data_IF_736799781175
#
_entry.id   IF_736799781175
#
_cell.length_a   1.000
_cell.length_b   1.000
_cell.length_c   1.000
_cell.angle_alpha   90.00
_cell.angle_beta   90.00
_cell.angle_gamma   90.00
#
_symmetry.space_group_name_H-M   'P 1'
#
loop_
_entity.id
_entity.type
_entity.pdbx_description
1 polymer ?
#
# COMPACT_ATOMS: atom_id res chain seq x y z
N UNK A 1 38.39 -24.85 -54.38
CA UNK A 1 39.56 -23.83 -53.57
C UNK A 1 39.28 -22.22 -54.30
N UNK A 2 38.70 -21.35 -52.84
CA UNK A 2 38.36 -20.21 -53.52
C UNK A 2 39.09 -18.81 -52.95
N UNK A 3 39.32 -18.12 -53.60
CA UNK A 3 40.42 -16.89 -53.03
C UNK A 3 39.46 -16.50 -51.53
N UNK A 4 38.63 -15.98 -51.45
CA UNK A 4 37.70 -15.93 -49.99
C UNK A 4 36.01 -16.38 -49.82
N UNK A 5 35.96 -16.73 -49.20
CA UNK A 5 34.20 -17.55 -48.73
C UNK A 5 33.38 -16.50 -49.44
N UNK A 6 32.52 -17.12 -50.12
CA UNK A 6 31.45 -16.78 -51.05
C UNK A 6 30.23 -15.24 -50.01
N UNK A 7 30.55 -14.18 -49.98
CA UNK A 7 29.37 -13.29 -49.71
C UNK A 7 28.21 -12.44 -50.57
N UNK A 8 27.44 -12.83 -50.40
CA UNK A 8 26.11 -11.89 -50.84
C UNK A 8 26.30 -10.55 -51.00
N UNK A 9 27.32 -9.75 -51.48
CA UNK A 9 27.30 -7.86 -51.53
C UNK A 9 27.00 -7.60 -52.63
N UNK A 10 26.10 -6.57 -52.26
CA UNK A 10 25.97 -5.34 -53.10
C UNK A 10 26.96 -3.98 -53.15
N UNK A 11 27.43 -4.39 -54.37
CA UNK A 11 28.39 -3.08 -54.28
C UNK A 11 27.59 -1.55 -54.38
N UNK A 12 26.53 -1.72 -54.82
CA UNK A 12 25.64 -0.56 -55.05
C UNK A 12 25.22 0.06 -53.94
N UNK A 13 25.42 -0.78 -52.59
CA UNK A 13 25.10 -0.20 -51.21
C UNK A 13 25.87 -0.61 -50.45
N UNK A 14 26.94 -1.42 -50.54
CA UNK A 14 28.20 -1.30 -49.28
C UNK A 14 27.34 -2.42 -48.42
N UNK A 15 26.80 -2.99 -48.77
CA UNK A 15 25.76 -3.97 -47.90
C UNK A 15 26.20 -5.37 -48.34
N UNK A 16 25.75 -6.31 -47.13
CA UNK A 16 25.51 -7.99 -47.78
C UNK A 16 24.11 -8.03 -47.73
N UNK A 17 23.31 -8.25 -49.01
CA UNK A 17 22.17 -8.14 -49.58
C UNK A 17 20.95 -9.44 -49.00
N UNK A 18 22.31 -11.16 -48.45
CA UNK A 18 21.54 -12.27 -48.20
C UNK A 18 22.19 -12.64 -46.56
N UNK A 19 21.73 -12.41 -45.50
CA UNK A 19 22.55 -13.70 -44.18
C UNK A 19 22.18 -15.17 -44.91
N UNK A 20 21.37 -15.24 -45.74
CA UNK A 20 20.94 -16.82 -45.73
C UNK A 20 22.03 -17.94 -46.57
N UNK A 21 23.09 -17.15 -47.57
CA UNK A 21 23.97 -17.55 -48.40
C UNK A 21 25.78 -17.16 -48.29
N UNK A 22 25.60 -16.21 -47.53
CA UNK A 22 26.90 -15.90 -46.99
C UNK A 22 27.46 -16.72 -45.79
N UNK A 23 28.71 -17.23 -46.42
CA UNK A 23 29.49 -18.30 -45.85
C UNK A 23 30.90 -17.53 -44.76
N UNK A 24 31.03 -18.23 -43.53
CA UNK A 24 32.05 -17.32 -42.88
C UNK A 24 33.57 -18.30 -43.32
N UNK A 25 34.75 -17.86 -42.81
CA UNK A 25 35.85 -18.07 -43.03
C UNK A 25 36.41 -18.59 -41.68
N UNK A 26 36.49 -19.78 -41.53
CA UNK A 26 37.39 -20.16 -40.29
C UNK A 26 38.43 -20.84 -40.98
N UNK A 27 39.98 -20.66 -40.21
CA UNK A 27 41.24 -20.67 -41.00
C UNK A 27 40.94 -21.08 -42.51
N UNK A 28 41.05 -21.69 -43.13
CA UNK A 28 41.15 -22.01 -44.76
C UNK A 28 40.07 -22.74 -44.96
N UNK A 29 38.63 -22.79 -44.44
CA UNK A 29 37.55 -23.51 -45.37
C UNK A 29 36.33 -22.38 -44.64
N UNK A 30 35.44 -22.48 -45.84
CA UNK A 30 33.94 -21.60 -45.70
C UNK A 30 33.12 -22.64 -44.65
N UNK A 31 32.47 -22.12 -43.91
CA UNK A 31 31.25 -22.94 -43.57
C UNK A 31 30.39 -21.98 -43.35
N UNK A 32 29.01 -22.35 -43.14
CA UNK A 32 27.69 -21.62 -42.86
C UNK A 32 27.56 -21.45 -41.52
N UNK A 33 27.86 -21.95 -40.27
CA UNK A 33 27.70 -21.85 -39.26
C UNK A 33 29.42 -22.03 -38.21
N UNK A 34 29.66 -21.27 -37.49
CA UNK A 34 31.05 -21.41 -36.74
C UNK A 34 30.58 -22.76 -36.20
N UNK A 35 32.06 -23.32 -35.53
CA UNK A 35 31.95 -24.75 -34.92
C UNK A 35 32.23 -24.22 -33.63
N UNK A 36 32.13 -25.41 -32.71
CA UNK A 36 32.18 -25.14 -31.30
C UNK A 36 33.10 -24.73 -30.86
N UNK A 37 32.72 -23.61 -30.04
CA UNK A 37 34.28 -22.71 -29.40
C UNK A 37 34.54 -21.64 -30.44
N UNK A 38 33.84 -21.43 -31.65
CA UNK A 38 34.05 -20.39 -32.11
C UNK A 38 33.28 -19.28 -32.53
N UNK A 39 33.38 -18.21 -32.20
CA UNK A 39 31.98 -16.58 -32.46
C UNK A 39 32.51 -16.09 -33.97
N UNK A 40 30.95 -16.12 -34.47
CA UNK A 40 30.95 -14.63 -35.77
C UNK A 40 31.45 -13.87 -35.47
N UNK A 41 32.17 -13.20 -36.36
CA UNK A 41 32.82 -12.10 -36.24
C UNK A 41 31.55 -10.63 -36.19
N UNK A 42 31.89 -9.24 -35.56
CA UNK A 42 30.97 -8.50 -35.89
C UNK A 42 30.39 -8.07 -37.51
N UNK A 43 31.56 -8.50 -38.59
CA UNK A 43 30.98 -8.12 -39.95
C UNK A 43 30.43 -9.44 -40.32
N UNK A 44 30.16 -10.75 -40.09
CA UNK A 44 29.76 -11.84 -40.58
C UNK A 44 30.87 -12.23 -41.43
N UNK A 45 32.60 -12.09 -41.34
CA UNK A 45 33.07 -12.46 -42.36
C UNK A 45 33.97 -13.89 -41.82
N UNK A 46 34.15 -13.78 -40.50
CA UNK A 46 35.33 -14.81 -40.14
C UNK A 46 34.55 -15.75 -38.92
N UNK A 47 34.91 -16.75 -38.52
CA UNK A 47 34.53 -17.59 -37.23
C UNK A 47 35.94 -17.21 -36.33
N UNK A 48 36.05 -16.52 -35.21
CA UNK A 48 36.99 -16.15 -34.38
C UNK A 48 37.24 -17.06 -33.33
N UNK A 49 38.34 -17.80 -32.64
CA UNK A 49 38.35 -18.65 -31.73
C UNK A 49 38.50 -17.68 -30.59
N UNK A 50 38.76 -16.45 -30.50
CA UNK A 50 38.58 -15.10 -29.44
C UNK A 50 37.99 -14.01 -30.05
N UNK A 51 37.14 -12.98 -29.33
CA UNK A 51 36.69 -11.80 -29.84
C UNK A 51 37.73 -10.87 -29.55
N UNK A 52 38.16 -9.39 -30.44
CA UNK A 52 38.88 -8.23 -30.21
C UNK A 52 38.60 -7.66 -28.93
N UNK A 53 39.42 -8.35 -27.99
CA UNK A 53 39.69 -7.62 -27.02
C UNK A 53 39.88 -6.20 -26.85
N UNK A 54 39.82 -5.19 -25.53
CA UNK A 54 40.49 -4.40 -25.51
C UNK A 54 42.14 -4.40 -24.87
N UNK A 55 42.44 -3.68 -26.12
CA UNK A 55 44.42 -3.83 -25.24
C UNK A 55 44.34 -2.46 -24.63
N UNK A 56 45.28 -2.83 -23.40
CA UNK A 56 45.30 -2.03 -22.73
C UNK A 56 45.99 -0.64 -23.05
N UNK A 57 45.56 0.98 -23.07
CA UNK A 57 46.28 1.71 -23.37
C UNK A 57 45.80 1.99 -24.83
N UNK A 58 45.24 1.49 -25.47
CA UNK A 58 44.55 1.99 -26.79
C UNK A 58 42.86 2.65 -26.46
N UNK A 59 42.52 3.34 -26.29
CA UNK A 59 41.10 3.72 -26.31
C UNK A 59 40.55 3.69 -27.45
N UNK A 60 40.98 3.82 -28.46
CA UNK A 60 40.04 4.40 -29.98
C UNK A 60 39.55 2.93 -30.62
N UNK A 61 39.72 1.86 -29.86
CA UNK A 61 38.93 0.79 -30.47
C UNK A 61 37.96 0.28 -28.92
N UNK A 62 36.84 0.09 -29.50
CA UNK A 62 36.29 -0.62 -28.17
C UNK A 62 36.32 -1.89 -28.13
N UNK A 63 36.76 -2.95 -27.38
CA UNK A 63 36.97 -4.44 -27.42
C UNK A 63 35.45 -5.13 -27.72
N UNK A 64 35.56 -6.23 -28.04
CA UNK A 64 34.54 -7.52 -28.36
C UNK A 64 33.96 -8.23 -27.27
N UNK A 65 33.25 -8.71 -26.97
CA UNK A 65 32.87 -10.10 -26.39
C UNK A 65 31.81 -11.12 -27.07
N UNK A 66 32.01 -12.27 -26.66
CA UNK A 66 30.72 -13.63 -27.36
C UNK A 66 29.59 -13.35 -26.50
N UNK A 67 28.30 -12.70 -27.43
CA UNK A 67 27.31 -12.92 -27.11
C UNK A 67 26.50 -13.49 -27.76
N UNK A 68 25.78 -14.65 -27.29
CA UNK A 68 24.83 -15.43 -28.27
C UNK A 68 26.03 -16.14 -29.56
N UNK A 69 27.06 -16.42 -29.76
CA UNK A 69 27.86 -16.78 -30.54
C UNK A 69 28.45 -16.19 -31.85
N UNK A 70 28.45 -14.70 -31.08
CA UNK A 70 28.18 -12.95 -31.86
C UNK A 70 29.24 -12.30 -31.62
N UNK A 71 30.68 -12.00 -31.98
CA UNK A 71 31.42 -10.48 -31.42
C UNK A 71 30.79 -9.70 -31.54
N UNK A 72 30.27 -8.68 -29.91
CA UNK A 72 29.75 -7.79 -29.87
C UNK A 72 30.23 -6.61 -29.41
N UNK A 73 30.09 -5.34 -29.65
CA UNK A 73 31.16 -4.51 -29.04
C UNK A 73 30.67 -4.39 -27.34
N UNK A 74 31.75 -4.00 -26.71
CA UNK A 74 31.49 -3.79 -24.92
C UNK A 74 30.52 -2.51 -24.82
N UNK A 75 29.53 -2.48 -23.88
CA UNK A 75 29.01 -1.03 -23.41
C UNK A 75 29.96 -0.09 -23.26
N UNK A 76 31.02 -0.34 -21.92
CA UNK A 76 31.86 0.02 -21.59
C UNK A 76 33.34 -0.63 -21.85
N UNK A 77 34.48 0.41 -21.58
CA UNK A 77 35.80 -0.40 -22.12
C UNK A 77 35.98 -1.56 -21.04
N UNK A 78 36.07 -1.59 -19.97
CA UNK A 78 36.33 -1.94 -18.68
C UNK A 78 35.79 -3.45 -18.68
N UNK A 79 34.78 -3.00 -19.21
CA UNK A 79 33.70 -4.85 -19.11
C UNK A 79 34.60 -5.73 -20.57
N UNK A 80 35.25 -5.56 -21.17
CA UNK A 80 36.01 -5.76 -22.22
C UNK A 80 37.69 -6.01 -21.75
N UNK A 81 38.25 -5.40 -20.33
CA UNK A 81 39.37 -5.46 -20.04
C UNK A 81 39.95 -6.76 -19.74
N UNK A 82 40.97 -7.49 -20.82
CA UNK A 82 41.68 -8.97 -20.62
C UNK A 82 42.78 -8.92 -19.56
N UNK A 83 42.89 -10.17 -18.48
CA UNK A 83 43.54 -10.06 -18.02
C UNK A 83 44.41 -11.55 -18.34
N UNK A 84 45.80 -11.15 -18.53
CA UNK A 84 46.66 -12.80 -18.86
C UNK A 84 47.03 -13.50 -17.35
N UNK A 85 46.88 -15.01 -18.02
CA UNK A 85 47.06 -15.77 -17.08
C UNK A 85 49.00 -16.34 -17.45
N UNK A 86 49.70 -16.19 -16.58
CA UNK A 86 51.25 -15.87 -17.41
C UNK A 86 51.57 -17.58 -16.50
N UNK A 87 50.87 -17.81 -15.50
CA UNK A 87 51.21 -19.25 -15.14
C UNK A 87 50.69 -20.43 -15.59
N UNK A 88 51.73 -21.79 -15.72
CA UNK A 88 50.77 -22.77 -15.60
C UNK A 88 49.90 -23.12 -14.68
N UNK A 89 50.61 -22.93 -13.43
CA UNK A 89 49.86 -23.29 -12.52
C UNK A 89 48.81 -22.17 -11.30
N UNK A 90 47.80 -21.82 -11.26
CA UNK A 90 47.32 -20.90 -10.34
C UNK A 90 47.53 -20.97 -9.04
N UNK A 91 47.72 -19.41 -8.46
CA UNK A 91 48.36 -19.15 -7.39
C UNK A 91 47.41 -18.01 -6.47
N UNK A 92 48.15 -18.15 -5.20
CA UNK A 92 47.24 -17.07 -4.31
C UNK A 92 47.76 -15.44 -4.87
N UNK A 93 49.19 -15.83 -5.49
CA UNK A 93 49.88 -14.22 -5.78
C UNK A 93 49.52 -13.59 -7.31
N UNK A 94 49.12 -14.73 -8.14
CA UNK A 94 48.31 -14.52 -9.36
C UNK A 94 46.71 -14.05 -9.13
N UNK A 95 46.05 -14.73 -8.07
CA UNK A 95 44.70 -14.53 -7.69
C UNK A 95 44.61 -12.83 -6.82
N UNK A 96 45.63 -12.45 -6.17
CA UNK A 96 45.76 -11.27 -5.60
C UNK A 96 46.26 -10.37 -6.95
N UNK A 97 46.91 -10.42 -7.78
CA UNK A 97 47.13 -10.09 -9.05
C UNK A 97 45.37 -9.63 -10.13
N UNK A 98 44.80 -10.74 -10.48
CA UNK A 98 43.45 -10.41 -10.48
C UNK A 98 42.75 -9.43 -10.47
N UNK A 99 42.48 -10.14 -8.87
CA UNK A 99 41.54 -9.44 -8.00
C UNK A 99 41.87 -7.82 -8.26
N UNK A 100 43.05 -7.13 -8.34
CA UNK A 100 43.30 -5.79 -8.36
C UNK A 100 43.33 -5.18 -9.61
N UNK A 101 43.13 -6.14 -10.68
CA UNK A 101 43.25 -5.61 -12.15
C UNK A 101 41.89 -5.66 -12.22
N UNK A 102 40.63 -6.72 -11.76
CA UNK A 102 39.30 -6.71 -12.15
C UNK A 102 38.59 -6.76 -13.68
N UNK A 103 39.56 -7.85 -14.02
CA UNK A 103 38.91 -8.29 -15.23
C UNK A 103 38.12 -9.24 -15.58
N UNK A 104 36.97 -9.24 -16.49
CA UNK A 104 35.83 -10.07 -16.51
C UNK A 104 36.68 -11.08 -17.72
N UNK A 105 37.52 -10.94 -18.44
CA UNK A 105 38.04 -12.01 -19.45
C UNK A 105 39.75 -12.10 -19.63
N UNK A 106 39.56 -13.27 -19.37
CA UNK A 106 40.89 -13.95 -18.74
C UNK A 106 41.78 -14.86 -20.45
N UNK A 107 42.77 -14.64 -20.61
CA UNK A 107 43.34 -14.79 -21.55
C UNK A 107 44.14 -15.84 -21.21
N UNK A 108 44.09 -17.40 -21.46
CA UNK A 108 44.97 -18.62 -21.18
C UNK A 108 46.61 -18.43 -21.87
N UNK A 109 47.77 -19.08 -20.93
CA UNK A 109 48.59 -19.28 -22.04
C UNK A 109 48.79 -20.23 -22.47
N UNK A 110 49.59 -20.69 -23.79
CA UNK A 110 50.02 -21.80 -24.21
C UNK A 110 49.75 -23.13 -23.36
N UNK A 111 50.48 -22.99 -21.87
CA UNK A 111 50.74 -23.64 -21.06
C UNK A 111 49.39 -24.51 -20.54
N UNK A 112 48.30 -24.23 -21.19
CA UNK A 112 47.13 -24.56 -20.43
C UNK A 112 47.02 -24.78 -18.69
N UNK A 113 46.84 -23.32 -18.15
CA UNK A 113 46.61 -23.14 -16.79
C UNK A 113 46.22 -23.88 -16.40
N UNK A 114 46.73 -24.65 -15.25
CA UNK A 114 45.91 -25.47 -14.29
C UNK A 114 45.58 -24.79 -12.86
N UNK A 115 43.97 -25.28 -11.96
CA UNK A 115 43.80 -24.61 -10.87
C UNK A 115 43.40 -25.74 -10.41
N UNK A 116 44.40 -25.78 -9.13
CA UNK A 116 44.12 -26.87 -7.94
C UNK A 116 44.26 -26.30 -7.24
N UNK A 117 42.43 -26.47 -6.75
CA UNK A 117 41.86 -26.42 -5.50
C UNK A 117 41.98 -27.00 -3.98
N UNK A 118 43.50 -27.80 -3.84
CA UNK A 118 43.68 -27.69 -2.34
C UNK A 118 44.16 -26.73 -1.98
N UNK A 119 43.62 -26.88 -0.86
CA UNK A 119 43.76 -25.84 0.50
C UNK A 119 44.94 -25.71 0.62
N UNK A 120 45.66 -26.33 0.94
CA UNK A 120 47.53 -26.00 1.03
C UNK A 120 48.29 -25.40 0.14
N UNK A 121 47.46 -25.21 -1.13
CA UNK A 121 47.79 -24.73 -1.97
C UNK A 121 47.31 -23.05 -2.82
N UNK A 122 45.87 -23.13 -2.35
CA UNK A 122 45.37 -22.35 -2.98
C UNK A 122 44.44 -21.72 -1.63
N UNK A 123 44.08 -20.13 -1.17
CA UNK A 123 43.51 -20.38 -0.27
C UNK A 123 41.69 -19.68 -1.03
N UNK A 124 40.49 -19.87 0.17
CA UNK A 124 39.70 -20.10 0.34
C UNK A 124 39.07 -18.05 -1.04
N UNK A 125 39.69 -16.81 -0.17
CA UNK A 125 39.62 -15.73 -0.48
C UNK A 125 40.03 -15.47 -2.25
N UNK A 126 41.07 -16.49 -2.69
CA UNK A 126 41.70 -16.58 -4.03
C UNK A 126 40.28 -17.31 -4.84
N UNK A 127 39.81 -18.09 -4.08
CA UNK A 127 38.58 -19.14 -5.34
C UNK A 127 37.79 -17.75 -5.39
N UNK A 128 37.23 -16.58 -4.58
CA UNK A 128 36.61 -16.16 -5.08
C UNK A 128 36.80 -14.72 -6.17
N UNK A 129 38.23 -14.87 -6.51
CA UNK A 129 38.25 -13.61 -7.74
C UNK A 129 37.75 -14.19 -9.26
N UNK A 130 37.76 -16.31 -8.80
CA UNK A 130 36.97 -16.75 -10.47
C UNK A 130 35.78 -16.42 -10.34
N UNK A 131 35.04 -15.72 -9.19
CA UNK A 131 33.80 -15.04 -9.60
C UNK A 131 33.81 -13.89 -10.56
N UNK A 132 35.02 -13.40 -10.55
CA UNK A 132 34.89 -12.21 -11.63
C UNK A 132 34.74 -12.38 -12.83
N UNK A 133 35.39 -13.93 -13.02
CA UNK A 133 35.62 -14.36 -14.79
C UNK A 133 34.08 -15.17 -15.29
N UNK A 134 34.05 -14.32 -16.62
CA UNK A 134 32.89 -14.52 -17.56
C UNK A 134 33.14 -15.02 -18.96
N UNK A 135 34.43 -14.75 -19.57
CA UNK A 135 35.13 -15.39 -20.60
C UNK A 135 36.72 -15.97 -20.47
N UNK A 136 36.91 -16.57 -20.69
CA UNK A 136 38.28 -17.57 -21.25
C UNK A 136 38.70 -18.04 -22.33
N UNK A 137 39.45 -17.45 -22.44
CA UNK A 137 40.20 -17.87 -24.04
C UNK A 137 41.45 -18.45 -23.75
N UNK A 138 40.91 -19.69 -24.29
CA UNK A 138 42.22 -20.73 -24.08
C UNK A 138 41.48 -22.31 -23.37
N UNK A 139 42.66 -23.06 -22.83
CA UNK A 139 42.00 -24.39 -21.99
C UNK A 139 42.80 -24.07 -20.51
N UNK A 140 41.85 -24.69 -19.72
CA UNK A 140 42.00 -24.58 -18.67
C UNK A 140 41.57 -26.14 -17.55
N UNK A 141 42.35 -26.43 -16.79
CA UNK A 141 41.92 -27.47 -16.46
C UNK A 141 41.91 -26.91 -14.37
N UNK A 142 40.85 -27.43 -14.60
CA UNK A 142 40.18 -27.52 -12.23
C UNK A 142 40.42 -29.10 -11.92
N UNK A 143 41.49 -29.03 -10.86
CA UNK A 143 42.33 -30.46 -10.01
C UNK A 143 41.41 -30.57 -8.99
N UNK A 144 41.36 -31.42 -8.42
CA UNK A 144 41.04 -31.89 -6.71
C UNK A 144 40.12 -30.81 -5.87
N UNK A 145 38.85 -30.45 -6.81
CA UNK A 145 37.35 -29.93 -6.33
C UNK A 145 37.02 -30.45 -5.06
N UNK A 146 36.94 -29.77 -3.95
CA UNK A 146 36.10 -30.76 -2.80
C UNK A 146 34.91 -29.88 -2.70
N UNK A 147 33.53 -30.25 -3.43
CA UNK A 147 32.45 -29.57 -3.09
C UNK A 147 31.90 -29.22 -4.72
N UNK A 148 31.56 -27.84 -5.00
CA UNK A 148 30.96 -27.61 -6.20
C UNK A 148 31.71 -26.95 -6.97
N UNK A 149 31.47 -26.29 -8.58
CA UNK A 149 32.58 -24.95 -9.20
C UNK A 149 31.77 -23.81 -8.93
N UNK A 150 31.14 -23.32 -7.89
CA UNK A 150 31.03 -22.41 -7.50
C UNK A 150 30.86 -20.88 -7.80
N UNK A 151 32.35 -21.12 -7.76
CA UNK A 151 33.55 -20.16 -8.24
C UNK A 151 33.37 -19.67 -9.43
N UNK A 152 32.92 -20.55 -10.05
CA UNK A 152 32.65 -20.47 -11.90
C UNK A 152 31.38 -20.58 -11.89
N UNK A 153 30.27 -20.40 -11.42
CA UNK A 153 28.70 -19.96 -11.54
C UNK A 153 28.40 -18.71 -12.76
N UNK A 154 29.74 -17.63 -12.60
CA UNK A 154 29.66 -16.29 -13.60
C UNK A 154 30.29 -16.74 -14.71
N UNK A 155 30.97 -17.61 -15.53
CA UNK A 155 31.75 -18.47 -16.47
C UNK A 155 30.58 -19.04 -17.75
N UNK A 156 30.71 -17.97 -18.68
CA UNK A 156 29.70 -18.56 -20.12
C UNK A 156 30.13 -18.68 -21.11
N UNK A 157 31.79 -18.41 -21.21
CA UNK A 157 32.57 -18.95 -22.52
C UNK A 157 33.88 -19.39 -22.26
N UNK A 158 34.01 -20.05 -22.71
CA UNK A 158 35.64 -20.84 -23.20
C UNK A 158 36.03 -21.49 -24.41
N UNK A 159 37.23 -20.73 -25.12
CA UNK A 159 37.35 -20.89 -26.54
C UNK A 159 37.59 -22.29 -26.74
N UNK A 160 38.56 -22.48 -25.40
CA UNK A 160 39.87 -24.09 -25.36
C UNK A 160 38.88 -25.10 -24.87
N UNK A 161 39.39 -26.01 -24.24
CA UNK A 161 38.72 -27.56 -23.34
C UNK A 161 39.09 -26.56 -21.90
N UNK A 162 37.81 -27.18 -21.33
CA UNK A 162 37.28 -26.92 -19.82
C UNK A 162 37.83 -27.91 -19.35
N UNK A 163 39.04 -28.70 -18.79
CA UNK A 163 38.86 -29.80 -18.02
C UNK A 163 38.36 -30.18 -16.06
N UNK A 164 38.26 -30.92 -16.47
CA UNK A 164 37.95 -30.79 -14.57
C UNK A 164 38.52 -32.13 -14.24
N UNK A 165 39.37 -32.79 -13.44
CA UNK A 165 39.99 -33.57 -12.84
C UNK A 165 40.33 -34.24 -11.31
N UNK A 166 39.99 -35.36 -11.23
CA UNK A 166 40.62 -36.09 -9.76
C UNK A 166 39.73 -35.26 -9.09
N UNK A 167 38.17 -35.04 -9.12
CA UNK A 167 37.39 -34.50 -8.64
C UNK A 167 36.09 -35.36 -7.87
N UNK A 168 35.93 -34.84 -6.51
CA UNK A 168 35.14 -35.64 -5.67
C UNK A 168 33.37 -34.58 -5.50
N UNK A 169 32.59 -34.63 -6.21
CA UNK A 169 31.31 -33.84 -5.83
C UNK A 169 29.80 -34.15 -6.44
N UNK A 170 28.68 -33.46 -5.85
CA UNK A 170 27.72 -33.63 -5.85
C UNK A 170 27.15 -33.56 -7.42
N UNK A 171 27.21 -32.20 -7.77
CA UNK A 171 27.28 -31.26 -8.98
C UNK A 171 28.54 -30.60 -9.42
N UNK A 172 28.44 -29.68 -10.71
CA UNK A 172 29.18 -29.76 -11.54
C UNK A 172 28.96 -27.80 -11.27
N UNK A 173 27.84 -27.34 -11.22
CA UNK A 173 27.83 -25.78 -10.76
C UNK A 173 27.55 -24.84 -11.98
N UNK A 174 28.08 -25.40 -13.07
CA UNK A 174 27.75 -24.22 -14.24
C UNK A 174 26.96 -23.90 -15.17
N UNK A 175 26.31 -23.34 -14.15
CA UNK A 175 24.93 -22.89 -14.58
C UNK A 175 24.77 -21.61 -15.68
N UNK A 176 26.17 -21.02 -15.60
CA UNK A 176 25.85 -19.94 -16.95
C UNK A 176 26.52 -20.10 -18.01
N UNK A 177 27.37 -21.43 -18.22
CA UNK A 177 28.69 -21.83 -19.23
C UNK A 177 27.06 -21.91 -20.74
N UNK A 178 27.45 -21.25 -21.30
CA UNK A 178 26.76 -21.31 -23.06
C UNK A 178 27.34 -22.26 -23.65
N UNK A 179 28.99 -21.79 -23.76
CA UNK A 179 29.81 -22.25 -25.09
C UNK A 179 30.83 -22.72 -24.48
N UNK A 180 31.43 -23.95 -25.52
CA UNK A 180 33.28 -24.21 -24.79
C UNK A 180 33.18 -25.26 -26.42
N UNK A 181 34.67 -24.86 -25.95
CA UNK A 181 35.23 -25.85 -27.74
C UNK A 181 35.16 -27.22 -26.88
N UNK A 182 35.72 -28.08 -25.89
CA UNK A 182 35.33 -29.41 -25.23
C UNK A 182 35.56 -28.87 -23.79
N UNK A 183 34.89 -30.16 -23.05
CA UNK A 183 34.90 -30.34 -22.05
C UNK A 183 35.50 -31.94 -21.49
N UNK A 184 36.10 -31.68 -21.09
CA UNK A 184 36.87 -33.08 -20.52
C UNK A 184 36.60 -33.29 -18.95
N UNK A 185 35.87 -34.46 -18.62
CA UNK A 185 35.67 -35.11 -16.85
C UNK A 185 36.59 -36.45 -17.11
N UNK A 186 37.86 -36.13 -15.99
CA UNK A 186 38.43 -37.34 -15.60
C UNK A 186 38.50 -37.67 -14.48
N UNK A 187 38.61 -39.00 -14.18
CA UNK A 187 38.60 -39.05 -12.50
C UNK A 187 37.26 -38.25 -12.03
N UNK A 188 35.46 -38.06 -12.66
CA UNK A 188 35.07 -37.26 -11.31
C UNK A 188 34.12 -38.13 -11.30
N UNK A 189 34.38 -38.06 -9.53
CA UNK A 189 33.37 -39.09 -8.86
C UNK A 189 32.27 -38.28 -8.11
N UNK A 190 31.05 -38.88 -7.46
CA UNK A 190 30.08 -38.72 -6.16
C UNK A 190 28.92 -37.62 -7.29
N UNK A 191 29.18 -37.44 -8.57
CA UNK A 191 28.22 -37.02 -9.35
C UNK A 191 26.72 -37.25 -8.76
N UNK A 192 25.45 -36.46 -8.93
CA UNK A 192 23.76 -37.17 -8.08
C UNK A 192 23.32 -37.26 -9.56
N UNK A 193 22.80 -38.96 -10.18
CA UNK A 193 22.41 -39.23 -11.59
C UNK A 193 21.39 -38.27 -11.06
N UNK A 194 20.23 -37.97 -10.56
CA UNK A 194 19.28 -36.82 -10.96
C UNK A 194 19.34 -35.76 -11.67
N UNK A 195 20.31 -35.17 -11.29
CA UNK A 195 20.74 -33.71 -12.38
C UNK A 195 21.25 -33.51 -13.66
N UNK A 196 21.79 -34.72 -13.81
CA UNK A 196 22.38 -35.36 -15.45
C UNK A 196 21.21 -36.57 -15.98
N UNK A 197 20.01 -36.79 -16.07
CA UNK A 197 19.74 -37.88 -17.36
C UNK A 197 20.28 -37.83 -18.39
N UNK A 198 20.42 -39.25 -18.75
CA UNK A 198 21.30 -40.15 -19.76
C UNK A 198 20.95 -38.74 -20.76
N UNK A 199 19.89 -38.57 -21.24
CA UNK A 199 19.31 -37.79 -22.79
C UNK A 199 19.34 -36.59 -22.62
N UNK A 200 20.29 -35.88 -21.53
CA UNK A 200 20.35 -34.50 -21.53
C UNK A 200 22.00 -34.81 -21.56
N UNK A 201 22.95 -35.69 -21.07
CA UNK A 201 24.13 -36.09 -21.60
C UNK A 201 24.33 -36.24 -23.04
N UNK A 202 23.98 -37.12 -23.43
CA UNK A 202 23.72 -37.01 -24.65
C UNK A 202 23.57 -35.74 -25.34
N UNK A 203 22.49 -34.75 -25.26
CA UNK A 203 22.62 -33.30 -25.51
C UNK A 203 23.59 -32.45 -25.61
N UNK A 204 24.31 -32.59 -24.20
CA UNK A 204 25.52 -31.89 -24.05
C UNK A 204 26.70 -32.55 -25.06
N UNK A 205 26.74 -33.60 -24.83
CA UNK A 205 27.77 -34.33 -26.25
C UNK A 205 27.97 -33.70 -26.97
N UNK A 206 26.31 -33.67 -28.41
CA UNK A 206 26.79 -32.72 -29.21
C UNK A 206 27.07 -31.53 -29.18
N UNK A 207 26.78 -30.94 -27.90
CA UNK A 207 27.20 -29.58 -27.85
C UNK A 207 28.66 -29.00 -27.97
N UNK A 208 29.21 -29.68 -26.70
CA UNK A 208 30.65 -29.49 -26.33
C UNK A 208 31.77 -30.50 -26.35
N UNK A 209 31.60 -31.31 -27.69
CA UNK A 209 32.65 -31.93 -27.78
C UNK A 209 33.15 -32.95 -26.07
N UNK A 210 31.97 -33.24 -25.69
CA UNK A 210 32.19 -34.14 -24.13
C UNK A 210 33.11 -35.26 -24.03
N UNK A 211 34.51 -35.37 -23.54
CA UNK A 211 34.85 -36.58 -23.36
C UNK A 211 34.90 -36.96 -21.70
N UNK A 212 34.56 -38.00 -21.50
CA UNK A 212 34.32 -38.16 -20.33
C UNK A 212 35.29 -39.96 -20.07
N UNK A 213 35.92 -39.60 -18.98
CA UNK A 213 36.69 -40.76 -18.50
C UNK A 213 36.76 -40.87 -16.96
N UNK A 214 36.21 -42.04 -16.54
CA UNK A 214 36.36 -42.52 -15.05
C UNK A 214 34.97 -41.97 -14.63
N UNK A 215 33.70 -41.56 -15.28
CA UNK A 215 32.75 -40.74 -14.46
C UNK A 215 32.10 -41.77 -13.60
N UNK A 216 31.84 -41.53 -12.28
CA UNK A 216 30.62 -42.19 -11.41
C UNK A 216 29.84 -41.13 -11.14
N UNK A 217 28.14 -41.77 -11.13
CA UNK A 217 27.25 -41.14 -10.49
C UNK A 217 27.02 -41.64 -9.82
N UNK A 218 26.35 -41.59 -8.73
CA UNK A 218 25.48 -41.34 -7.04
C UNK A 218 24.51 -41.31 -7.29
N UNK A 219 23.57 -42.36 -6.64
CA UNK A 219 21.63 -42.37 -6.18
C UNK A 219 21.88 -42.70 -5.00
N UNK A 220 23.16 -43.20 -4.41
CA UNK A 220 22.52 -43.89 -2.97
C UNK A 220 22.65 -43.29 -2.26
N UNK A 221 23.47 -41.93 -1.68
CA UNK A 221 23.69 -40.64 -0.47
C UNK A 221 22.67 -40.14 -0.58
N UNK A 222 22.47 -40.04 0.84
CA UNK A 222 21.04 -39.10 1.32
C UNK A 222 20.87 -37.86 0.33
N UNK A 223 22.61 -37.63 0.08
CA UNK A 223 21.97 -35.87 -0.85
C UNK A 223 21.76 -36.33 -2.17
N UNK A 224 21.76 -37.31 -2.62
CA UNK A 224 21.61 -37.57 -4.48
C UNK A 224 19.98 -38.04 -4.44
N UNK A 225 20.03 -38.85 -3.10
CA UNK A 225 18.25 -39.15 -2.94
C UNK A 225 17.16 -37.89 -3.33
N UNK A 226 18.34 -36.67 -2.53
CA UNK A 226 16.89 -35.81 -2.38
C UNK A 226 17.20 -34.88 -3.50
N UNK A 227 18.58 -35.24 -5.04
CA UNK A 227 18.95 -34.59 -5.73
C UNK A 227 17.25 -34.40 -6.93
N UNK A 228 17.00 -32.96 -6.75
CA UNK A 228 15.55 -32.66 -7.91
C UNK A 228 16.29 -31.15 -8.76
N UNK A 229 15.99 -31.04 -9.69
CA UNK A 229 15.91 -29.70 -10.05
C UNK A 229 14.56 -28.78 -10.03
N UNK A 230 14.80 -27.46 -9.83
CA UNK A 230 14.42 -26.71 -8.96
C UNK A 230 13.07 -26.77 -10.32
N UNK A 231 11.74 -26.93 -9.54
CA UNK A 231 10.17 -26.98 -10.32
C UNK A 231 10.04 -25.54 -11.66
N UNK A 232 11.09 -24.72 -11.30
CA UNK A 232 11.28 -23.54 -12.46
C UNK A 232 12.12 -24.08 -13.26
N UNK A 233 12.85 -24.63 -13.80
CA UNK A 233 14.09 -24.95 -14.18
C UNK A 233 13.64 -26.12 -15.57
N UNK A 234 13.96 -25.62 -16.62
CA UNK A 234 13.41 -26.00 -17.48
C UNK A 234 14.40 -26.38 -18.38
N UNK A 235 14.60 -27.55 -19.28
CA UNK A 235 16.05 -28.38 -19.71
C UNK A 235 17.09 -28.93 -18.96
N UNK A 236 16.51 -29.24 -17.51
CA UNK A 236 17.74 -29.49 -16.92
C UNK A 236 18.09 -28.52 -16.00
N UNK A 237 19.13 -28.99 -15.04
CA UNK A 237 19.25 -28.30 -14.01
C UNK A 237 21.22 -28.60 -13.56
N UNK A 238 21.95 -27.88 -13.46
CA UNK A 238 23.59 -27.82 -13.04
C UNK A 238 23.61 -28.40 -11.18
N UNK A 239 22.69 -28.50 -11.05
CA UNK A 239 22.59 -28.33 -9.06
C UNK A 239 21.19 -28.08 -8.78
N UNK A 240 21.42 -28.22 -7.18
CA UNK A 240 20.33 -27.79 -6.63
C UNK A 240 19.72 -26.57 -6.84
N UNK A 241 18.95 -26.00 -6.34
CA UNK A 241 17.89 -24.47 -6.39
C UNK A 241 17.58 -23.86 -8.03
N UNK A 242 17.15 -22.86 -7.99
CA UNK A 242 16.81 -22.02 -8.80
C UNK A 242 17.64 -21.34 -9.95
N UNK A 243 19.03 -20.88 -9.57
CA UNK A 243 20.07 -20.48 -9.53
C UNK A 243 20.92 -21.37 -10.78
N UNK A 244 20.68 -22.73 -10.83
CA UNK A 244 21.38 -23.51 -11.27
C UNK A 244 20.56 -23.78 -12.59
N UNK A 245 19.53 -23.48 -13.14
CA UNK A 245 18.81 -24.19 -14.21
C UNK A 245 19.22 -23.94 -15.48
N UNK A 246 19.26 -24.70 -16.53
CA UNK A 246 19.93 -24.94 -17.91
C UNK A 246 18.99 -23.45 -18.72
N UNK A 247 17.53 -23.28 -18.19
CA UNK A 247 16.58 -22.46 -18.72
C UNK A 247 15.66 -22.19 -17.82
N UNK A 248 15.00 -20.74 -17.21
CA UNK A 248 13.90 -20.51 -16.91
C UNK A 248 12.76 -21.35 -17.43
N UNK A 249 11.57 -21.69 -16.68
CA UNK A 249 10.03 -22.03 -17.30
C UNK A 249 9.58 -20.95 -17.61
N UNK A 250 9.70 -19.69 -16.80
CA UNK A 250 8.88 -18.21 -16.97
C UNK A 250 9.74 -17.08 -17.17
N UNK A 251 10.35 -16.86 -15.66
CA UNK A 251 10.97 -15.37 -15.70
C UNK A 251 12.66 -15.77 -15.00
N UNK A 252 13.18 -15.25 -15.91
CA UNK A 252 14.82 -15.29 -15.28
C UNK A 252 15.19 -13.79 -14.71
N UNK A 253 15.43 -13.87 -13.62
CA UNK A 253 15.98 -12.65 -12.82
C UNK A 253 17.13 -12.81 -12.36
N UNK A 254 18.38 -11.80 -12.36
CA UNK A 254 19.57 -12.02 -11.46
C UNK A 254 19.96 -13.43 -11.69
N UNK A 255 19.93 -14.40 -12.80
CA UNK A 255 20.44 -15.81 -12.74
C UNK A 255 19.83 -16.74 -12.36
N UNK A 256 18.57 -16.27 -11.74
CA UNK A 256 17.69 -17.35 -10.74
C UNK A 256 16.64 -16.76 -11.31
N UNK A 257 15.42 -18.78 -11.41
CA UNK A 257 14.32 -18.75 -12.37
C UNK A 257 13.39 -18.78 -11.14
N UNK A 258 12.19 -17.51 -11.29
CA UNK A 258 10.90 -17.53 -10.53
C UNK A 258 9.35 -18.35 -11.57
N UNK A 259 8.47 -18.46 -10.81
CA UNK A 259 7.03 -18.44 -11.15
C UNK A 259 7.04 -17.33 -11.69
N UNK A 260 6.91 -16.58 -10.70
CA UNK A 260 6.37 -14.99 -10.80
C UNK A 260 6.96 -13.90 -10.57
N UNK A 261 7.42 -13.09 -10.70
CA UNK A 261 7.81 -11.30 -10.82
C UNK A 261 7.50 -11.04 -9.64
N UNK A 262 6.74 -11.13 -9.18
CA UNK A 262 6.27 -10.91 -6.97
C UNK A 262 7.17 -11.23 -6.24
N UNK A 263 7.56 -12.46 -6.40
CA UNK A 263 8.71 -13.24 -5.96
C UNK A 263 10.20 -12.81 -5.83
N UNK A 264 10.61 -12.33 -6.94
CA UNK A 264 11.68 -11.17 -7.92
C UNK A 264 11.32 -9.90 -6.94
N UNK A 265 10.82 -9.70 -6.15
CA UNK A 265 10.57 -8.25 -5.87
C UNK A 265 10.66 -7.22 -7.06
N UNK A 266 10.23 -7.20 -8.44
CA UNK A 266 9.76 -6.59 -9.03
C UNK A 266 8.59 -6.81 -10.01
N UNK A 267 7.66 -5.83 -10.50
CA UNK A 267 6.94 -5.80 -11.33
C UNK A 267 7.09 -6.35 -12.92
N UNK A 268 5.60 -7.12 -13.40
CA UNK A 268 6.02 -7.63 -14.43
C UNK A 268 5.88 -7.20 -15.50
N UNK A 269 6.76 -6.82 -16.53
CA UNK A 269 6.71 -5.75 -17.37
C UNK A 269 5.49 -6.15 -18.63
N UNK A 270 6.19 -7.78 -19.14
CA UNK A 270 5.07 -8.85 -20.38
C UNK A 270 5.23 -10.00 -19.08
N UNK A 271 4.49 -10.99 -20.23
CA UNK A 271 4.57 -12.22 -19.58
C UNK A 271 5.73 -13.45 -19.52
N UNK A 272 7.12 -12.64 -19.94
CA UNK A 272 8.00 -13.67 -19.92
C UNK A 272 9.53 -12.83 -19.35
N UNK A 273 8.87 -11.38 -18.73
CA UNK A 273 10.19 -10.54 -18.36
C UNK A 273 9.85 -9.59 -17.40
N UNK A 274 10.95 -9.91 -15.95
CA UNK A 274 10.60 -9.11 -15.12
C UNK A 274 10.93 -7.73 -15.35
N UNK A 275 10.38 -6.98 -15.07
CA UNK A 275 10.62 -5.28 -15.22
C UNK A 275 11.76 -4.75 -13.92
N UNK A 276 11.46 -3.48 -13.48
CA UNK A 276 12.96 -2.85 -12.58
C UNK A 276 11.95 -3.30 -10.99
N UNK A 277 13.15 -3.37 -10.34
CA UNK A 277 12.78 -3.80 -8.81
C UNK A 277 12.30 -2.65 -8.15
N UNK A 278 10.90 -3.09 -7.38
CA UNK A 278 10.30 -2.47 -7.12
C UNK A 278 10.72 -1.57 -5.50
N UNK A 279 9.93 -0.31 -5.33
CA UNK A 279 10.56 0.53 -4.32
C UNK A 279 11.07 -0.73 -2.80
N UNK A 280 12.45 0.20 -2.39
CA UNK A 280 12.70 -0.72 -0.98
C UNK A 280 11.40 -0.47 0.32
N UNK A 281 10.26 0.20 -0.14
CA UNK A 281 9.01 0.50 1.00
C UNK A 281 8.20 -0.90 0.53
N UNK A 282 8.22 -1.27 -0.44
CA UNK A 282 7.24 -2.16 -0.79
C UNK A 282 7.38 -3.86 -0.16
N UNK A 283 6.45 -4.59 0.20
CA UNK A 283 6.38 -5.46 0.97
C UNK A 283 6.92 -6.67 -0.09
N UNK A 284 7.94 -7.51 0.43
CA UNK A 284 8.17 -8.24 -0.19
C UNK A 284 7.35 -9.69 -0.55
N UNK A 285 7.31 -10.74 -1.77
CA UNK A 285 6.57 -11.14 -2.05
C UNK A 285 5.13 -10.74 -2.66
N UNK A 286 4.47 -9.35 -2.37
CA UNK A 286 3.17 -9.08 -3.01
C UNK A 286 3.29 -8.30 -4.06
N UNK A 287 4.73 -7.81 -4.66
CA UNK A 287 5.06 -7.26 -5.57
C UNK A 287 4.53 -5.58 -5.59
N UNK A 288 4.52 -5.14 -7.00
CA UNK A 288 4.71 -3.55 -7.20
C UNK A 288 3.82 -3.52 -8.85
N UNK A 289 3.75 -2.52 -9.23
CA UNK A 289 3.52 -2.24 -10.50
C UNK A 289 4.06 -1.36 -11.34
N UNK A 290 4.86 -1.03 -10.30
CA UNK A 290 6.12 -0.39 -10.72
C UNK A 290 6.88 -0.02 -9.84
N UNK A 291 8.13 1.03 -10.30
CA UNK A 291 9.42 1.20 -9.21
C UNK A 291 8.98 2.34 -8.26
N UNK A 292 8.20 3.13 -8.19
CA UNK A 292 8.06 3.69 -7.11
C UNK A 292 7.51 3.65 -6.09
N UNK A 293 7.32 4.47 -4.82
CA UNK A 293 7.31 3.87 -3.22
C UNK A 293 5.13 4.05 -3.54
N UNK A 294 4.52 4.81 -4.26
CA UNK A 294 3.42 4.54 -4.32
C UNK A 294 2.61 3.23 -5.55
N UNK A 295 3.22 2.61 -5.88
CA UNK A 295 3.07 1.82 -7.18
C UNK A 295 3.68 0.49 -6.44
N UNK A 296 3.26 -0.15 -4.64
CA UNK A 296 3.38 -1.43 -4.02
C UNK A 296 2.23 -1.57 -3.76
N UNK A 297 1.75 -2.86 -4.22
CA UNK A 297 0.89 -3.40 -3.59
C UNK A 297 0.54 -3.76 -2.50
N UNK A 298 1.68 -3.71 -1.57
CA UNK A 298 1.67 -3.80 -0.22
C UNK A 298 2.57 -3.21 0.46
N UNK A 299 2.71 -2.02 1.50
CA UNK A 299 3.43 -1.81 2.39
C UNK A 299 4.61 -2.18 3.28
N UNK A 300 5.94 -2.14 3.27
CA UNK A 300 6.66 -2.76 3.88
C UNK A 300 6.38 -2.54 5.45
N UNK A 301 6.34 -1.28 6.01
CA UNK A 301 6.23 -0.32 7.40
C UNK A 301 4.79 0.31 7.26
N UNK A 302 4.89 1.81 6.70
CA UNK A 302 3.62 2.32 6.94
C UNK A 302 2.94 2.64 5.45
N UNK A 303 1.94 3.11 5.49
CA UNK A 303 1.01 3.65 4.13
C UNK A 303 0.35 5.07 4.64
N UNK A 304 0.95 6.24 3.57
CA UNK A 304 0.72 7.42 3.52
C UNK A 304 -0.17 7.82 2.56
N UNK A 305 -1.56 8.41 2.44
CA UNK A 305 -2.55 8.34 1.23
C UNK A 305 -1.60 7.31 0.23
N UNK A 306 -1.89 6.21 0.08
CA UNK A 306 -1.38 5.44 -0.83
C UNK A 306 0.14 5.58 -1.25
N UNK A 307 1.02 6.36 -0.45
CA UNK A 307 2.50 6.04 -0.89
C UNK A 307 2.77 5.24 0.17
N UNK A 308 3.95 4.03 -0.11
CA UNK A 308 4.99 3.52 1.34
C UNK A 308 5.68 4.38 1.47
N UNK A 309 5.90 4.69 3.20
CA UNK A 309 6.66 5.32 3.45
C UNK A 309 7.79 4.35 5.09
N UNK A 310 8.62 5.11 5.20
CA UNK A 310 9.77 4.63 6.23
C UNK A 310 9.28 4.69 7.62
N UNK A 311 8.67 6.34 7.60
CA UNK A 311 7.90 6.57 8.93
C UNK A 311 6.18 7.73 8.33
N UNK A 312 5.81 7.68 9.25
CA UNK A 312 5.16 8.99 8.98
C UNK A 312 5.41 10.56 9.24
N UNK A 313 5.10 10.85 8.34
CA UNK A 313 5.38 12.78 8.44
C UNK A 313 4.60 13.02 9.27
N UNK A 314 5.60 14.63 9.93
CA UNK A 314 4.93 15.05 11.49
C UNK A 314 3.41 15.32 11.19
N UNK A 315 3.24 15.00 12.97
CA UNK A 315 1.52 15.53 12.67
C UNK A 315 0.59 13.75 12.36
N UNK A 316 1.09 13.26 11.77
CA UNK A 316 0.28 12.06 11.21
C UNK A 316 0.84 10.57 12.38
N UNK A 317 -0.18 9.58 12.76
CA UNK A 317 0.01 9.02 13.41
C UNK A 317 -0.25 7.43 12.79
N UNK A 318 0.62 6.18 12.91
CA UNK A 318 0.34 5.02 12.14
C UNK A 318 -0.81 4.52 13.20
N UNK A 319 -2.06 3.59 12.61
CA UNK A 319 -3.03 2.78 13.01
C UNK A 319 -2.27 1.36 13.26
N UNK A 320 -3.13 0.00 13.65
CA UNK A 320 -2.78 -1.16 13.68
C UNK A 320 -2.41 -1.79 12.34
N UNK A 321 -2.77 -1.21 11.73
CA UNK A 321 -2.70 -2.20 9.87
C UNK A 321 -1.31 -0.77 9.24
N UNK A 322 -0.70 0.17 9.81
CA UNK A 322 0.09 0.26 9.52
C UNK A 322 -0.25 1.83 8.77
N UNK A 323 -1.12 2.31 8.65
CA UNK A 323 -1.99 3.45 7.97
C UNK A 323 -1.37 4.62 9.01
N UNK A 324 -1.19 5.83 7.92
CA UNK A 324 -0.60 7.49 8.51
C UNK A 324 -2.12 7.97 8.57
N UNK A 325 -2.52 8.38 9.65
CA UNK A 325 -3.62 9.31 9.66
C UNK A 325 -3.06 10.82 10.64
N UNK A 326 -3.71 11.36 10.19
CA UNK A 326 -3.47 12.84 10.72
C UNK A 326 -4.41 13.14 12.07
N UNK A 327 -3.34 13.52 13.19
CA UNK A 327 -4.20 14.12 14.34
C UNK A 327 -4.74 15.31 14.04
N UNK A 328 -4.86 15.80 13.48
CA UNK A 328 -5.65 16.97 13.28
C UNK A 328 -7.15 16.84 13.00
N UNK A 329 -6.91 16.20 12.23
CA UNK A 329 -8.47 15.65 11.20
C UNK A 329 -8.79 14.83 12.46
N UNK A 330 -8.19 13.60 12.98
CA UNK A 330 -9.24 12.97 14.09
C UNK A 330 -9.73 14.50 15.67
N UNK A 331 -8.57 15.23 15.93
CA UNK A 331 -8.98 15.98 16.83
C UNK A 331 -10.48 17.14 16.40
N UNK A 332 -10.78 17.57 15.04
CA UNK A 332 -11.58 17.93 14.41
C UNK A 332 -13.14 17.00 14.34
N UNK A 333 -13.12 15.92 14.27
CA UNK A 333 -14.02 14.89 14.50
C UNK A 333 -14.58 14.52 15.48
N UNK A 334 -13.48 14.85 16.50
CA UNK A 334 -14.32 14.24 18.21
C UNK A 334 -14.63 15.85 18.54
N UNK A 335 -13.91 17.04 18.35
CA UNK A 335 -14.78 18.29 18.83
C UNK A 335 -16.24 18.50 17.85
N UNK A 336 -16.34 18.12 16.59
CA UNK A 336 -17.88 18.37 15.95
C UNK A 336 -18.56 17.65 16.28
N UNK A 337 -18.50 16.35 17.10
CA UNK A 337 -19.04 14.89 17.52
C UNK A 337 -19.85 15.68 18.79
N UNK A 338 -19.22 16.29 18.99
CA UNK A 338 -19.12 17.06 20.97
C UNK A 338 -20.28 18.07 20.71
N UNK A 339 -19.57 18.79 19.46
CA UNK A 339 -20.70 20.30 19.38
C UNK A 339 -22.06 19.93 19.16
N UNK A 340 -22.38 18.76 18.25
CA UNK A 340 -23.81 17.87 18.00
C UNK A 340 -24.02 17.71 19.28
N UNK A 341 -23.56 16.80 19.87
CA UNK A 341 -24.05 15.93 21.18
C UNK A 341 -24.82 16.82 21.89
N UNK A 342 -23.91 18.70 22.62
CA UNK A 342 -24.47 19.16 23.34
C UNK A 342 -25.97 20.14 22.71
N UNK A 343 -25.67 20.01 21.37
CA UNK A 343 -26.53 20.90 20.57
C UNK A 343 -27.59 20.38 20.56
N UNK A 344 -28.12 19.12 20.60
CA UNK A 344 -29.33 18.31 20.90
C UNK A 344 -29.71 17.92 21.88
N UNK A 345 -28.74 17.60 23.11
CA UNK A 345 -29.10 17.72 24.53
C UNK A 345 -30.13 18.84 25.32
N UNK A 346 -29.15 20.08 24.69
CA UNK A 346 -29.97 21.78 25.15
C UNK A 346 -31.41 22.12 24.94
N UNK A 347 -31.48 22.06 23.52
CA UNK A 347 -32.82 21.66 22.58
C UNK A 347 -34.26 21.22 23.54
N UNK A 348 -34.35 19.85 23.84
CA UNK A 348 -35.02 19.61 24.53
C UNK A 348 -35.17 19.96 26.19
N UNK A 349 -34.21 20.08 26.61
CA UNK A 349 -34.15 20.61 28.26
C UNK A 349 -34.66 22.57 27.88
N UNK A 350 -34.10 23.05 27.54
CA UNK A 350 -34.99 24.31 26.40
C UNK A 350 -36.45 24.52 26.69
N UNK A 351 -36.85 23.23 25.66
CA UNK A 351 -37.80 23.10 25.54
C UNK A 351 -39.53 22.71 26.98
N UNK A 352 -38.34 21.65 27.49
CA UNK A 352 -39.10 21.59 28.80
C UNK A 352 -38.98 22.56 30.16
N UNK A 353 -38.38 23.29 30.04
CA UNK A 353 -37.91 24.28 31.03
C UNK A 353 -39.45 25.58 30.33
N UNK A 354 -39.11 26.10 29.25
CA UNK A 354 -40.28 26.79 28.81
C UNK A 354 -41.67 26.28 28.95
N UNK A 355 -42.42 25.23 28.71
CA UNK A 355 -43.42 24.73 28.58
C UNK A 355 -43.63 24.20 30.36
N UNK A 356 -42.75 23.96 31.62
CA UNK A 356 -43.30 24.36 32.87
C UNK A 356 -42.99 25.48 33.22
N UNK A 357 -42.80 26.78 32.53
CA UNK A 357 -43.42 28.21 33.33
C UNK A 357 -44.62 28.67 32.60
N UNK A 358 -45.41 28.06 31.92
CA UNK A 358 -46.86 28.33 30.93
C UNK A 358 -47.66 27.55 32.06
N UNK A 359 -47.26 26.57 32.52
CA UNK A 359 -48.44 26.15 33.24
C UNK A 359 -48.67 26.09 35.02
N UNK A 360 -47.61 26.99 35.37
CA UNK A 360 -48.18 27.79 36.51
C UNK A 360 -48.45 29.00 36.52
N UNK A 361 -49.66 29.50 35.31
CA UNK A 361 -50.38 30.27 35.31
C UNK A 361 -51.81 30.08 35.11
N UNK A 362 -52.26 28.67 34.71
CA UNK A 362 -53.46 28.32 34.51
C UNK A 362 -53.92 27.35 35.94
N UNK A 363 -52.95 27.56 37.07
CA UNK A 363 -53.59 26.57 38.07
C UNK A 363 -54.35 27.97 39.24
N UNK A 364 -54.77 28.90 39.18
CA UNK A 364 -55.36 29.52 40.09
C UNK A 364 -56.94 28.97 39.57
N UNK A 365 -57.54 28.32 40.61
CA UNK A 365 -59.13 27.63 39.91
C UNK A 365 -59.53 28.55 40.67
N UNK A 366 -60.40 29.66 40.42
CA UNK A 366 -61.48 30.50 40.92
C UNK A 366 -63.14 29.54 41.77
N UNK A 367 -62.82 27.95 40.67
CA UNK A 367 -64.10 27.31 41.57
C UNK A 367 -63.77 26.61 42.93
N UNK A 368 -62.84 26.60 43.16
CA UNK A 368 -62.25 26.20 44.24
C UNK A 368 -62.99 27.24 45.76
N UNK A 369 -62.59 28.26 45.27
CA UNK A 369 -62.67 29.44 46.37
C UNK A 369 -64.07 29.44 46.54
N UNK A 370 -64.99 29.65 45.98
CA UNK A 370 -66.48 29.81 46.10
C UNK A 370 -67.58 28.19 46.32
N UNK A 371 -66.47 27.57 46.80
CA UNK A 371 -67.53 26.27 47.29
C UNK A 371 -67.73 26.49 48.34
N UNK A 372 -67.19 26.95 49.58
CA UNK A 372 -67.25 26.50 50.81
C UNK A 372 -68.36 27.76 51.40
N UNK A 373 -69.57 28.39 50.80
CA UNK A 373 -70.62 28.76 51.33
C UNK A 373 -71.54 27.00 51.50
N UNK A 374 -71.50 27.25 53.07
CA UNK A 374 -72.52 26.23 53.37
C UNK A 374 -73.74 26.22 53.84
N UNK A 375 -74.71 25.78 52.60
CA UNK A 375 -75.97 25.30 52.24
C UNK A 375 -76.03 25.00 50.95
N UNK A 376 -76.50 23.89 50.33
CA UNK A 376 -77.06 23.50 48.80
C UNK A 376 -78.65 23.86 48.74
N UNK A 377 -78.91 25.18 48.04
CA UNK A 377 -80.06 24.91 47.33
C UNK A 377 -80.04 26.35 46.75
N UNK A 378 -80.71 25.59 45.41
CA UNK A 378 -80.52 26.41 43.82
C UNK A 378 -81.10 28.24 43.67
N UNK A 379 -80.08 28.70 44.73
CA UNK A 379 -80.51 30.11 44.44
C UNK A 379 -78.45 30.87 44.48
N UNK A 380 -78.66 31.55 43.37
CA UNK A 380 -77.14 32.59 42.96
C UNK A 380 -76.94 33.69 44.22
N UNK A 381 -76.89 33.22 45.26
CA UNK A 381 -76.40 33.88 46.84
C UNK A 381 -75.32 35.07 46.26
N UNK A 382 -75.48 36.17 45.95
CA UNK A 382 -74.92 37.17 45.55
C UNK A 382 -73.85 37.27 46.46
N UNK A 383 -72.24 37.06 46.91
CA UNK A 383 -71.41 37.83 47.73
C UNK A 383 -71.39 39.24 47.89
N UNK A 384 -71.86 39.35 48.81
CA UNK A 384 -71.52 41.27 49.07
C UNK A 384 -70.35 41.22 49.90
N UNK A 385 -69.63 42.18 50.14
CA UNK A 385 -68.32 42.24 50.77
C UNK A 385 -68.14 43.82 51.00
N UNK A 386 -67.85 44.20 52.00
CA UNK A 386 -67.43 45.59 52.17
C UNK A 386 -66.19 46.02 51.47
N UNK A 387 -66.20 47.34 51.41
CA UNK A 387 -64.65 48.08 50.56
C UNK A 387 -63.58 47.76 51.09
N UNK A 388 -63.70 47.42 52.49
CA UNK A 388 -62.21 46.84 53.41
C UNK A 388 -61.81 45.21 52.52
N UNK A 389 -62.46 44.76 52.35
CA UNK A 389 -62.33 43.59 51.58
C UNK A 389 -61.63 43.43 50.22
N UNK A 390 -61.66 44.86 50.04
CA UNK A 390 -61.73 44.96 48.34
C UNK A 390 -60.61 46.11 48.37
N UNK A 391 -58.58 45.66 47.71
CA UNK A 391 -58.11 46.58 47.77
C UNK A 391 -57.93 46.75 45.92
N UNK A 392 -57.78 48.16 45.82
CA UNK A 392 -57.69 48.66 44.31
C UNK A 392 -56.32 49.12 44.04
N UNK A 393 -55.81 48.18 42.98
CA UNK A 393 -54.64 48.87 42.67
C UNK A 393 -54.31 49.79 41.91
N UNK A 394 -54.38 49.41 40.40
CA UNK A 394 -54.26 50.24 39.73
C UNK A 394 -55.34 49.97 38.04
N UNK A 395 -55.71 50.86 37.61
CA UNK A 395 -57.05 50.93 36.47
C UNK A 395 -56.21 50.21 35.19
N UNK A 396 -56.92 49.20 34.79
CA UNK A 396 -56.91 48.48 33.91
C UNK A 396 -57.62 48.42 32.68
N UNK A 397 -58.79 49.62 32.79
CA UNK A 397 -59.97 50.10 31.64
C UNK A 397 -60.46 51.12 31.92
N UNK A 398 -61.19 51.96 31.51
CA UNK A 398 -62.33 52.37 31.54
C UNK A 398 -63.20 53.31 30.49
N UNK A 399 -64.24 53.05 31.06
CA UNK A 399 -65.59 52.95 29.95
C UNK A 399 -66.64 54.02 30.26
N UNK A 400 -67.60 54.04 29.32
CA UNK A 400 -69.02 55.05 30.01
C UNK A 400 -69.43 53.93 30.98
N UNK A 401 -69.47 52.57 31.16
CA UNK A 401 -70.29 52.41 32.67
C UNK A 401 -68.98 52.12 33.69
N UNK A 402 -68.22 53.03 33.91
CA UNK A 402 -67.04 53.38 35.03
C UNK A 402 -65.69 52.57 34.85
N UNK A 403 -65.19 52.48 35.71
CA UNK A 403 -63.43 52.32 35.74
C UNK A 403 -63.10 50.60 36.60
N UNK A 404 -62.33 50.28 35.37
CA UNK A 404 -61.95 49.26 35.97
C UNK A 404 -60.69 48.84 36.53
N UNK A 405 -60.45 48.55 38.00
CA UNK A 405 -59.20 48.04 38.79
C UNK A 405 -58.96 47.10 38.56
N UNK A 406 -57.36 46.43 38.20
CA UNK A 406 -56.86 45.52 39.03
C UNK A 406 -57.11 45.75 40.58
N UNK A 407 -57.33 44.65 41.25
CA UNK A 407 -57.36 44.47 42.53
C UNK A 407 -56.96 43.22 43.32
N UNK A 408 -57.03 43.35 44.43
CA UNK A 408 -57.34 41.61 45.52
C UNK A 408 -58.45 42.24 46.32
N UNK A 409 -58.89 40.85 46.41
CA UNK A 409 -60.76 40.39 47.16
C UNK A 409 -59.62 39.96 48.18
N UNK A 410 -60.25 39.71 49.38
CA UNK A 410 -59.59 39.33 50.90
C UNK A 410 -60.94 38.79 51.81
N UNK A 411 -61.10 37.60 51.36
CA UNK A 411 -62.23 37.01 52.23
C UNK A 411 -61.24 35.28 52.76
N UNK A 412 -61.46 35.03 53.61
CA UNK A 412 -61.74 33.85 54.69
C UNK A 412 -59.77 33.81 55.01
N UNK A 413 -58.95 34.73 54.68
CA UNK A 413 -57.92 34.36 55.41
C UNK A 413 -56.98 34.40 53.69
N UNK A 414 -57.74 34.81 52.83
CA UNK A 414 -57.33 34.46 51.01
C UNK A 414 -57.00 35.55 51.09
N UNK A 415 -55.96 35.64 50.15
CA UNK A 415 -55.82 37.25 48.88
C UNK A 415 -56.33 36.51 47.24
N UNK A 416 -57.57 36.99 46.68
CA UNK A 416 -57.62 36.66 45.26
C UNK A 416 -57.65 37.93 44.68
N UNK A 417 -56.62 37.37 43.47
CA UNK A 417 -56.66 38.59 42.35
C UNK A 417 -58.16 39.09 41.61
N UNK A 418 -58.36 39.74 41.34
CA UNK A 418 -59.75 40.45 40.94
C UNK A 418 -59.84 41.45 39.94
N UNK A 419 -60.83 41.84 39.37
CA UNK A 419 -61.05 43.06 38.23
C UNK A 419 -61.96 43.35 39.19
N UNK A 420 -62.21 44.58 39.34
CA UNK A 420 -62.85 45.44 40.47
C UNK A 420 -63.45 46.85 39.64
N UNK A 421 -64.92 46.82 38.66
CA UNK A 421 -65.59 47.60 38.45
C UNK A 421 -66.50 48.71 39.16
N UNK A 422 -65.73 49.69 39.04
CA UNK A 422 -66.16 51.03 39.83
C UNK A 422 -67.28 51.49 39.07
N UNK A 423 -68.74 51.45 39.63
CA UNK A 423 -69.89 52.27 38.73
C UNK A 423 -69.74 53.62 38.78
N UNK A 424 -70.07 54.40 37.73
CA UNK A 424 -70.36 55.86 37.84
C UNK A 424 -71.55 56.23 38.07
N UNK A 425 -72.07 57.45 38.94
CA UNK A 425 -73.29 57.87 39.46
C UNK A 425 -73.97 57.73 40.61
N UNK A 426 -74.73 58.95 41.32
CA UNK A 426 -75.05 58.95 42.45
C UNK A 426 -77.14 58.76 42.03
N UNK A 427 -77.43 57.72 42.15
CA UNK A 427 -79.04 57.87 42.63
C UNK A 427 -79.07 56.31 43.30
N UNK A 428 -80.29 56.53 44.00
CA UNK A 428 -80.91 55.19 44.71
C UNK A 428 -81.36 54.30 43.87
N UNK A 429 -81.69 54.49 42.30
CA UNK A 429 -81.86 53.55 41.43
C UNK A 429 -80.63 52.62 40.67
N UNK A 430 -79.78 53.04 40.70
CA UNK A 430 -78.58 52.32 40.61
C UNK A 430 -78.20 51.34 41.39
N UNK A 431 -78.07 51.17 42.37
CA UNK A 431 -77.87 50.15 43.71
C UNK A 431 -79.21 48.99 43.11
N UNK A 432 -80.72 48.89 42.54
CA UNK A 432 -81.53 48.16 41.97
C UNK A 432 -81.28 47.46 40.69
N UNK A 433 -80.58 48.53 39.92
CA UNK A 433 -80.19 48.10 38.42
C UNK A 433 -79.45 47.58 38.43
N UNK A 434 -77.81 47.46 39.24
CA UNK A 434 -76.99 47.27 39.70
C UNK A 434 -77.43 45.63 40.17
N UNK A 435 -77.84 45.21 40.97
CA UNK A 435 -78.51 44.24 41.84
C UNK A 435 -79.23 43.22 40.63
N UNK A 436 -79.54 43.81 39.82
CA UNK A 436 -80.82 43.34 38.74
C UNK A 436 -79.56 42.62 37.54
N UNK A 437 -78.50 43.27 37.31
CA UNK A 437 -77.98 43.19 35.85
C UNK A 437 -76.65 42.14 36.80
N UNK A 438 -76.02 42.43 38.15
CA UNK A 438 -75.30 41.33 38.85
C UNK A 438 -76.40 40.03 38.88
N UNK A 439 -77.62 39.97 39.13
CA UNK A 439 -78.55 38.74 39.14
C UNK A 439 -77.97 37.72 37.91
N UNK A 440 -78.25 38.44 36.92
CA UNK A 440 -77.84 37.93 35.33
C UNK A 440 -76.74 37.29 35.44
N UNK A 441 -75.72 38.08 35.55
CA UNK A 441 -74.14 37.65 35.59
C UNK A 441 -73.58 36.34 36.22
N UNK A 442 -74.50 36.48 37.94
CA UNK A 442 -74.20 35.45 38.92
C UNK A 442 -74.70 33.71 38.47
N UNK A 443 -76.47 33.90 37.53
CA UNK A 443 -76.58 32.75 37.09
C UNK A 443 -76.02 32.28 35.52
N UNK A 444 -74.95 32.78 35.12
CA UNK A 444 -74.25 32.74 33.99
C UNK A 444 -73.18 31.97 34.23
N UNK A 445 -72.98 30.69 33.77
CA UNK A 445 -71.48 29.85 33.82
C UNK A 445 -71.21 28.93 32.67
N UNK A 446 -70.03 29.44 32.08
CA UNK A 446 -69.83 29.40 31.24
C UNK A 446 -68.08 29.35 30.65
N UNK A 447 -67.22 28.86 30.73
CA UNK A 447 -65.83 28.66 29.99
C UNK A 447 -64.91 30.07 29.41
N UNK A 448 -66.03 30.75 28.08
CA UNK A 448 -65.76 32.02 27.75
C UNK A 448 -66.19 32.93 27.91
N UNK A 449 -67.10 33.15 29.40
CA UNK A 449 -68.04 34.39 29.91
C UNK A 449 -67.26 34.24 31.26
N UNK A 450 -66.90 35.87 31.44
CA UNK A 450 -66.49 36.13 32.70
C UNK A 450 -67.39 36.38 33.90
N UNK A 451 -66.92 35.73 35.10
CA UNK A 451 -67.89 34.97 36.26
C UNK A 451 -67.61 36.36 36.86
N UNK A 452 -69.27 36.48 37.57
CA UNK A 452 -68.63 37.26 38.70
C UNK A 452 -68.41 36.77 40.08
N UNK A 453 -67.45 37.09 41.23
CA UNK A 453 -67.19 37.21 42.48
C UNK A 453 -67.83 37.34 43.05
N UNK A 454 -68.39 38.75 43.38
CA UNK A 454 -68.55 39.91 44.29
C UNK A 454 -69.46 40.67 44.36
N UNK A 455 -70.24 41.55 44.94
CA UNK A 455 -70.32 42.69 45.12
C UNK A 455 -70.26 43.58 46.07
N UNK A 456 -69.71 44.46 46.02
CA UNK A 456 -69.48 45.91 47.01
C UNK A 456 -70.70 46.65 46.83
N UNK A 457 -71.49 46.99 47.98
CA UNK A 457 -72.88 48.01 47.95
C UNK A 457 -72.41 49.10 48.95
N UNK A 458 -71.48 49.51 48.51
CA UNK A 458 -71.15 50.53 49.73
C UNK A 458 -70.99 51.80 49.00
N UNK A 459 -71.05 53.34 49.31
CA UNK A 459 -71.07 54.64 48.52
C UNK A 459 -70.66 55.03 47.01
N UNK A 460 -69.81 53.67 46.48
CA UNK A 460 -69.27 53.41 45.17
C UNK A 460 -69.78 52.28 45.03
N UNK A 461 -70.91 52.03 44.22
CA UNK A 461 -71.33 50.52 43.49
C UNK A 461 -70.67 49.61 42.93
N UNK A 462 -69.94 48.73 43.31
CA UNK A 462 -68.69 47.90 42.72
C UNK A 462 -69.02 46.69 41.98
N UNK A 463 -69.13 46.11 41.15
CA UNK A 463 -68.77 45.08 40.52
C UNK A 463 -67.45 44.20 40.45
N UNK A 464 -67.26 42.86 40.96
CA UNK A 464 -65.85 42.27 41.28
C UNK A 464 -65.86 40.90 40.54
N UNK A 465 -65.31 40.89 39.46
CA UNK A 465 -64.97 39.70 38.95
C UNK A 465 -63.94 39.12 38.79
N UNK A 466 -63.34 37.84 38.36
CA UNK A 466 -62.46 37.21 38.10
C UNK A 466 -61.06 38.30 37.20
N UNK A 467 -60.16 38.07 37.36
CA UNK A 467 -59.11 38.92 36.27
C UNK A 467 -58.55 38.50 35.11
N UNK A 468 -58.98 38.99 34.37
CA UNK A 468 -58.29 37.82 33.31
C UNK A 468 -57.12 38.01 32.75
N UNK A 469 -56.53 36.79 32.69
CA UNK A 469 -54.65 36.49 31.81
C UNK A 469 -54.15 37.19 30.94
N UNK A 470 -54.39 37.83 29.82
CA UNK A 470 -54.59 37.92 28.86
C UNK A 470 -54.71 39.27 29.08
N UNK A 471 -55.24 39.77 29.54
CA UNK A 471 -55.90 41.63 29.50
C UNK A 471 -56.83 41.86 28.37
N UNK A 472 -56.78 42.70 28.13
CA UNK A 472 -57.97 43.16 27.00
C UNK A 472 -58.47 42.84 25.52
N UNK A 473 -59.07 42.67 25.34
CA UNK A 473 -59.40 41.95 23.88
C UNK A 473 -59.15 43.24 23.25
N UNK A 474 -59.08 44.11 22.80
CA UNK A 474 -58.89 45.47 22.56
C UNK A 474 -57.27 45.55 22.19
N UNK A 475 -56.66 44.72 23.06
CA UNK A 475 -55.07 44.97 23.07
C UNK A 475 -54.57 43.74 21.52
N UNK A 476 -55.16 43.16 21.47
CA UNK A 476 -55.16 41.76 19.99
C UNK A 476 -56.11 42.15 18.87
N UNK A 477 -56.97 43.47 18.75
CA UNK A 477 -57.94 43.33 17.28
C UNK A 477 -57.58 44.33 17.05
#
# INVERSE_FOLDING_TARGET
>A
CENACPTDYDPGKGVIVSRNDSTLQVGNICVRTCPPGFQESSDSRFCLSECPVQVPGDDRRRGELPVNGICRPCERAADCRACRLSAAIFTDAEADRLRADGCPVWQASELQPMLDVDPQRLSNASLQVLGQLRYLYGNFVVKRVKGSLDFLTNLTFVSGNLGLMMTNTPYLGLASLQSAKAVTLFRVSGLCQAWYPAERINKLRERFEISEINVSFDNTSAECVKAACHPQCAGGCWGPGRRLCVACLRYRVNDSCYADCKEAHRFAWNATACGAACHAECKIGFGCSGPGPADCVSCRRFNESGVCVSECSRGHRPDSNGRCYSVMVAVGICLGVGLLLLLTASLPLAVLYYRRRITRYEAVDLDEYLRDASNPSDMVKLLIVNDDDVSKQRVIGTGAFGTVFKGMLRSHGRELPVAVKVLRGRSPKLGQELLKEAGVLARVRHPCCIRLVALCLTQEPQLITALMPRGCLLDFV
#
